data_IF_365080627612
#
_entry.id   IF_365080627612
#
_cell.length_a   1.000
_cell.length_b   1.000
_cell.length_c   1.000
_cell.angle_alpha   90.00
_cell.angle_beta   90.00
_cell.angle_gamma   90.00
#
_symmetry.space_group_name_H-M   'P 1'
#
loop_
_entity.id
_entity.type
_entity.pdbx_description
1 polymer ?
#
# COMPACT_ATOMS: atom_id res chain seq x y z
N UNK A 1 7.49 21.65 -0.89
CA UNK A 1 6.33 20.81 -1.28
C UNK A 1 5.00 21.64 -0.76
N UNK A 2 3.74 21.51 -0.87
CA UNK A 2 2.90 22.03 0.07
C UNK A 2 2.50 21.10 1.32
N UNK A 3 2.53 21.57 2.56
CA UNK A 3 2.48 21.15 3.73
C UNK A 3 1.30 20.07 3.47
N UNK A 4 0.88 19.37 4.58
CA UNK A 4 -0.23 18.20 4.52
C UNK A 4 -1.67 19.28 4.55
N UNK A 5 -2.67 19.07 3.99
CA UNK A 5 -4.07 19.36 4.36
C UNK A 5 -4.86 18.31 4.55
N UNK A 6 -5.35 18.98 5.75
CA UNK A 6 -6.16 17.45 7.08
C UNK A 6 -7.72 17.99 6.21
N UNK A 7 -8.19 19.00 5.89
CA UNK A 7 -9.54 19.61 5.04
C UNK A 7 -9.62 19.01 3.82
N UNK A 8 -8.43 18.74 2.60
CA UNK A 8 -8.49 18.41 1.77
C UNK A 8 -8.61 16.53 1.64
N UNK A 9 -7.96 15.71 2.59
CA UNK A 9 -7.45 14.66 3.06
C UNK A 9 -8.83 14.14 3.36
N UNK A 10 -9.75 14.95 4.08
CA UNK A 10 -10.78 14.57 4.95
C UNK A 10 -11.95 14.55 3.93
N UNK A 11 -11.76 15.73 2.86
CA UNK A 11 -12.98 15.83 1.29
C UNK A 11 -12.67 15.04 0.66
N UNK A 12 -11.30 13.75 0.37
CA UNK A 12 -10.89 12.70 -0.51
C UNK A 12 -11.72 11.59 -0.07
N UNK A 13 -11.73 11.24 1.05
CA UNK A 13 -11.87 10.05 1.78
C UNK A 13 -13.18 10.27 1.84
N UNK A 14 -14.31 11.06 1.83
CA UNK A 14 -15.74 12.01 2.27
C UNK A 14 -16.51 11.47 0.91
N UNK A 15 -15.88 11.87 -0.05
CA UNK A 15 -15.90 11.40 -1.61
C UNK A 15 -16.28 10.12 -2.02
N UNK A 16 -14.58 9.55 -1.77
CA UNK A 16 -15.05 7.77 -1.56
C UNK A 16 -15.54 7.14 -1.27
N UNK A 17 -15.97 7.26 -0.02
CA UNK A 17 -17.04 7.14 0.64
C UNK A 17 -18.36 6.81 0.01
N UNK A 18 -18.88 8.37 -0.11
CA UNK A 18 -20.12 8.38 -1.11
C UNK A 18 -20.20 7.76 -2.48
N UNK A 19 -19.08 7.42 -3.09
CA UNK A 19 -18.96 7.08 -4.13
C UNK A 19 -19.36 5.72 -4.10
N UNK A 20 -18.45 4.96 -2.44
CA UNK A 20 -19.19 3.53 -2.76
C UNK A 20 -20.74 3.34 -2.24
N UNK A 21 -21.45 4.24 -1.30
CA UNK A 21 -22.88 4.45 -1.13
C UNK A 21 -23.73 4.18 -2.55
N UNK A 22 -23.18 5.12 -3.55
CA UNK A 22 -23.78 4.67 -4.91
C UNK A 22 -23.50 3.54 -5.44
N UNK A 23 -22.64 2.67 -4.94
CA UNK A 23 -22.22 1.36 -5.87
C UNK A 23 -23.08 0.25 -5.35
N UNK A 24 -22.61 0.24 -3.70
CA UNK A 24 -22.91 -1.03 -2.89
C UNK A 24 -23.01 -0.71 -1.86
N UNK A 25 -22.55 0.36 -1.17
CA UNK A 25 -22.27 0.12 0.36
C UNK A 25 -23.93 1.19 0.83
N UNK A 26 -24.29 0.73 1.61
CA UNK A 26 -25.42 1.34 2.48
C UNK A 26 -25.08 2.84 3.36
N UNK A 27 -25.72 3.87 2.77
CA UNK A 27 -25.70 5.14 2.75
C UNK A 27 -26.15 5.78 4.62
N UNK A 28 -26.13 4.64 5.08
CA UNK A 28 -26.69 4.61 6.87
C UNK A 28 -25.47 4.07 7.57
N UNK A 29 -24.56 3.64 6.60
CA UNK A 29 -23.27 2.95 7.43
C UNK A 29 -22.55 4.29 7.72
N UNK A 30 -22.47 5.52 6.89
CA UNK A 30 -21.18 6.50 6.68
C UNK A 30 -21.90 7.15 8.23
N UNK A 31 -20.97 7.13 8.99
CA UNK A 31 -20.65 8.46 10.22
C UNK A 31 -19.72 9.49 10.22
N UNK A 32 -20.48 10.68 9.83
CA UNK A 32 -19.84 11.83 10.00
C UNK A 32 -19.48 12.50 11.25
N UNK A 33 -18.47 13.21 11.02
CA UNK A 33 -17.97 13.84 12.43
C UNK A 33 -18.24 15.05 12.53
N UNK A 34 -19.09 14.99 14.22
CA UNK A 34 -19.78 16.45 14.51
C UNK A 34 -18.53 17.88 13.99
N UNK A 35 -19.40 19.20 13.66
CA UNK A 35 -18.64 20.10 13.48
C UNK A 35 -17.18 20.41 14.69
N UNK A 36 -17.16 19.94 15.54
CA UNK A 36 -15.59 19.65 16.33
C UNK A 36 -14.80 19.05 16.51
N UNK A 37 -15.27 17.56 15.82
CA UNK A 37 -14.64 16.17 15.48
C UNK A 37 -15.25 15.36 16.62
N UNK A 38 -14.76 13.94 16.38
CA UNK A 38 -15.27 13.06 17.30
C UNK A 38 -14.59 13.22 18.63
N UNK A 39 -15.45 13.49 19.83
CA UNK A 39 -15.39 13.48 20.81
C UNK A 39 -14.30 12.81 21.58
N UNK A 40 -14.53 11.25 20.96
CA UNK A 40 -14.01 10.23 21.94
C UNK A 40 -12.49 10.12 21.34
N UNK A 41 -11.77 10.72 20.23
CA UNK A 41 -10.63 11.28 19.97
C UNK A 41 -9.82 12.05 20.04
N UNK A 42 -9.18 12.15 21.44
CA UNK A 42 -8.37 12.91 21.74
C UNK A 42 -6.81 12.53 22.47
N UNK A 43 -5.88 13.78 22.42
CA UNK A 43 -4.52 13.49 22.04
C UNK A 43 -4.65 12.83 23.79
N UNK A 44 -5.50 12.85 24.40
CA UNK A 44 -5.03 12.11 26.25
C UNK A 44 -5.38 10.66 25.92
N UNK A 45 -6.57 10.31 24.63
CA UNK A 45 -6.78 9.21 24.57
C UNK A 45 -5.65 8.46 23.80
N UNK A 46 -5.47 9.13 22.90
CA UNK A 46 -4.15 8.11 21.32
C UNK A 46 -2.91 8.53 21.97
N UNK A 47 -2.47 9.32 23.53
CA UNK A 47 -1.12 9.22 23.71
C UNK A 47 -0.32 7.97 23.61
N UNK A 48 -1.05 7.00 24.09
CA UNK A 48 -0.69 5.39 24.18
C UNK A 48 0.44 5.19 22.80
N UNK A 49 -0.68 6.05 21.73
CA UNK A 49 0.12 5.09 20.27
C UNK A 49 1.44 5.99 19.76
N UNK A 50 1.55 6.90 20.65
CA UNK A 50 2.77 7.91 19.88
C UNK A 50 2.88 8.49 19.18
N UNK A 51 1.51 8.51 18.25
CA UNK A 51 1.04 9.44 17.07
C UNK A 51 1.55 10.83 17.13
N UNK A 52 1.37 11.47 16.13
CA UNK A 52 1.91 12.92 15.82
C UNK A 52 0.05 13.51 16.22
N UNK A 53 0.64 14.65 17.02
CA UNK A 53 -0.77 15.69 17.28
C UNK A 53 -1.58 16.02 15.42
N UNK A 54 -0.87 15.61 14.47
CA UNK A 54 -1.35 15.90 13.09
C UNK A 54 -2.22 14.76 12.41
N UNK A 55 -1.71 13.57 12.85
CA UNK A 55 -2.71 12.19 13.11
C UNK A 55 -3.68 12.34 13.57
N UNK A 56 -3.59 12.26 15.01
CA UNK A 56 -5.14 12.48 16.16
C UNK A 56 -5.76 13.39 15.50
N UNK A 57 -5.69 14.86 14.91
CA UNK A 57 -6.58 15.66 14.77
C UNK A 57 -7.23 15.56 12.70
N UNK A 58 -6.13 14.90 11.78
CA UNK A 58 -6.65 13.84 11.10
C UNK A 58 -7.91 12.40 11.69
N UNK A 59 -7.58 11.78 12.26
CA UNK A 59 -8.34 10.99 12.76
C UNK A 59 -9.79 11.65 13.46
N UNK A 60 -9.42 12.50 13.90
CA UNK A 60 -10.76 13.01 14.77
C UNK A 60 -11.65 13.85 14.03
N UNK A 61 -10.94 13.99 12.83
CA UNK A 61 -11.97 14.86 11.58
C UNK A 61 -12.38 13.70 10.15
N UNK A 62 -12.37 12.58 10.05
CA UNK A 62 -12.69 11.68 9.14
C UNK A 62 -13.95 11.50 9.14
N UNK A 63 -14.50 11.41 8.21
CA UNK A 63 -15.76 10.03 8.31
C UNK A 63 -15.51 8.70 8.46
N UNK A 64 -16.18 7.84 8.93
CA UNK A 64 -15.69 6.45 9.30
C UNK A 64 -17.28 5.30 8.60
N UNK A 65 -16.73 4.49 8.83
CA UNK A 65 -18.04 3.88 7.70
C UNK A 65 -18.00 2.85 9.37
N UNK A 66 -19.44 2.74 9.52
CA UNK A 66 -20.09 1.84 10.77
C UNK A 66 -19.82 0.46 10.20
N UNK A 67 -19.05 -0.13 11.56
CA UNK A 67 -19.06 -1.69 11.38
C UNK A 67 -19.52 -2.40 12.61
N UNK A 68 -20.22 -1.43 13.66
CA UNK A 68 -20.53 -1.54 14.95
C UNK A 68 -21.18 -2.92 14.89
N UNK A 69 -21.09 -4.36 15.49
CA UNK A 69 -22.05 -5.13 15.74
C UNK A 69 -22.19 -6.28 14.41
N UNK A 70 -21.52 -5.98 13.18
CA UNK A 70 -21.11 -7.19 11.88
C UNK A 70 -20.20 -8.14 12.66
N UNK A 71 -20.53 -9.32 12.25
CA UNK A 71 -19.54 -10.26 12.35
C UNK A 71 -18.45 -10.12 11.58
N UNK A 72 -16.86 -10.58 12.57
CA UNK A 72 -15.90 -10.06 11.52
C UNK A 72 -16.01 -11.02 9.80
N UNK A 73 -16.53 -11.11 9.25
CA UNK A 73 -17.11 -11.50 7.95
C UNK A 73 -18.05 -10.69 7.45
N UNK A 74 -18.81 -10.07 8.23
CA UNK A 74 -19.31 -8.93 7.46
C UNK A 74 -18.88 -7.50 7.56
N UNK A 75 -17.98 -7.43 7.99
CA UNK A 75 -17.04 -6.26 8.18
C UNK A 75 -16.87 -5.78 6.49
N UNK A 76 -16.81 -4.01 6.43
CA UNK A 76 -17.51 -3.60 5.24
C UNK A 76 -15.75 -3.34 4.38
N UNK A 77 -15.46 -3.74 3.51
CA UNK A 77 -14.29 -3.67 2.81
C UNK A 77 -14.44 -2.17 2.06
N UNK A 78 -13.30 -2.13 1.94
CA UNK A 78 -13.17 -0.31 1.34
C UNK A 78 -12.57 -0.46 0.26
N UNK A 79 -11.65 -1.99 -0.07
CA UNK A 79 -11.22 -2.38 -1.05
C UNK A 79 -11.11 -3.52 -0.95
N UNK A 80 -11.03 -5.18 -1.70
CA UNK A 80 -11.12 -6.28 -2.11
C UNK A 80 -10.18 -6.58 -0.18
N UNK A 81 -10.89 -7.35 0.42
CA UNK A 81 -10.29 -7.73 1.89
C UNK A 81 -10.15 -6.94 2.45
N UNK A 82 -9.72 -6.19 2.36
CA UNK A 82 -9.59 -4.37 3.55
C UNK A 82 -10.62 -3.56 4.08
N UNK A 83 -11.00 -4.33 4.90
CA UNK A 83 -12.16 -3.73 5.94
C UNK A 83 -11.67 -2.48 6.59
N UNK A 84 -12.33 -1.47 6.92
CA UNK A 84 -12.36 -0.16 7.30
C UNK A 84 -11.93 0.04 8.67
N UNK A 85 -10.55 1.22 9.02
CA UNK A 85 -10.11 1.20 10.31
C UNK A 85 -11.00 2.00 11.56
N UNK A 86 -11.98 1.56 12.32
CA UNK A 86 -12.81 2.81 12.73
C UNK A 86 -12.18 3.08 13.96
N UNK A 87 -11.11 4.63 13.74
CA UNK A 87 -10.91 4.66 14.52
C UNK A 87 -11.64 5.40 16.18
N UNK A 88 -12.65 5.80 16.07
CA UNK A 88 -13.77 5.94 17.27
C UNK A 88 -13.77 5.19 18.31
N UNK A 89 -13.90 3.72 17.64
CA UNK A 89 -14.14 2.53 18.49
C UNK A 89 -12.34 1.84 18.86
N UNK A 90 -11.48 2.43 17.65
CA UNK A 90 -10.31 2.17 18.06
C UNK A 90 -9.91 2.81 19.86
N UNK A 91 -10.23 4.28 19.63
CA UNK A 91 -9.82 5.04 20.86
C UNK A 91 -11.08 4.70 22.19
N UNK A 92 -12.15 3.71 21.83
CA UNK A 92 -13.35 3.19 22.90
C UNK A 92 -12.28 1.73 23.60
N UNK A 93 -11.31 1.12 22.69
CA UNK A 93 -10.84 0.11 23.22
C UNK A 93 -9.47 0.38 23.91
N UNK A 94 -9.17 1.35 23.85
CA UNK A 94 -7.85 2.42 24.76
C UNK A 94 -8.52 2.64 25.77
N UNK A 95 -9.34 2.89 25.98
CA UNK A 95 -10.24 3.86 27.67
C UNK A 95 -10.83 2.58 27.94
N UNK A 96 -11.32 1.56 27.57
CA UNK A 96 -11.66 -0.66 27.41
C UNK A 96 -9.72 -0.56 28.39
N UNK A 97 -8.97 -0.42 28.36
CA UNK A 97 -7.57 -1.29 28.46
C UNK A 97 -7.10 -2.18 27.19
N UNK A 98 -7.70 -2.17 26.34
CA UNK A 98 -6.71 -3.05 25.29
C UNK A 98 -5.28 -2.39 25.02
N UNK A 99 -4.24 -2.92 25.01
CA UNK A 99 -2.97 -2.72 24.93
C UNK A 99 -2.96 -1.82 23.51
N UNK A 100 -1.82 -0.74 23.56
CA UNK A 100 -1.91 0.06 22.48
C UNK A 100 -1.22 -0.64 21.36
N UNK A 101 -0.24 -1.45 21.23
CA UNK A 101 0.30 -2.48 20.77
C UNK A 101 -0.13 -3.34 19.64
N UNK A 102 -1.64 -3.71 20.42
CA UNK A 102 -2.98 -4.62 19.61
C UNK A 102 -3.73 -3.10 19.26
N UNK A 103 -4.19 -2.27 19.28
CA UNK A 103 -4.55 -1.38 19.09
C UNK A 103 -3.85 -1.19 17.25
N UNK A 104 -2.41 -0.83 17.38
CA UNK A 104 -1.71 -0.46 16.24
C UNK A 104 -1.27 -1.65 15.67
N UNK A 105 -1.58 -2.73 16.12
CA UNK A 105 -1.28 -3.99 15.21
C UNK A 105 -2.84 -4.23 13.92
N UNK A 106 -3.95 -4.43 14.87
CA UNK A 106 -5.10 -3.97 13.93
C UNK A 106 -5.25 -2.79 13.22
N UNK A 107 -4.58 -1.91 13.23
CA UNK A 107 -4.66 -0.45 12.53
C UNK A 107 -3.68 -0.75 11.42
N UNK A 108 -2.49 -0.63 11.43
CA UNK A 108 -1.42 -0.31 10.92
C UNK A 108 -0.27 -1.57 10.63
N UNK A 109 -1.14 -3.17 10.53
CA UNK A 109 -0.42 -4.24 10.31
C UNK A 109 1.01 -4.60 11.48
N UNK A 110 1.17 -3.97 12.27
CA UNK A 110 2.10 -3.98 13.39
C UNK A 110 2.67 -3.14 14.57
N UNK A 111 2.57 -4.38 15.45
CA UNK A 111 2.25 -3.55 16.90
C UNK A 111 3.58 -3.26 17.46
N UNK A 112 4.44 -2.39 16.85
CA UNK A 112 5.66 -1.34 17.07
C UNK A 112 6.48 -2.87 17.24
N UNK A 113 6.39 -4.23 17.12
CA UNK A 113 7.75 -5.17 16.99
C UNK A 113 8.80 -4.79 15.95
N UNK A 114 8.16 -3.91 14.78
CA UNK A 114 9.29 -3.87 13.58
C UNK A 114 9.46 -5.17 12.77
N UNK A 115 8.41 -5.93 12.64
CA UNK A 115 9.13 -7.34 12.35
C UNK A 115 8.38 -7.50 10.85
N UNK A 116 7.28 -6.31 10.77
CA UNK A 116 6.32 -6.40 9.49
C UNK A 116 7.01 -5.17 8.84
N UNK A 117 6.97 -3.79 9.32
CA UNK A 117 7.71 -2.97 9.11
C UNK A 117 9.49 -2.76 9.47
N UNK A 118 10.06 -3.19 8.99
CA UNK A 118 11.72 -2.77 9.25
C UNK A 118 11.68 -1.65 9.56
N UNK A 119 12.47 -1.24 10.69
CA UNK A 119 12.36 -0.18 11.29
C UNK A 119 11.17 0.78 11.79
N UNK A 120 10.13 0.07 11.81
CA UNK A 120 8.88 0.18 12.34
C UNK A 120 7.96 1.42 11.65
N UNK A 121 6.86 2.15 12.10
CA UNK A 121 6.04 2.63 11.49
C UNK A 121 6.44 4.02 11.54
N UNK A 122 6.55 5.41 11.31
CA UNK A 122 6.74 7.03 11.41
C UNK A 122 5.44 6.88 12.43
N UNK A 123 5.71 8.06 13.41
CA UNK A 123 4.10 8.50 14.07
C UNK A 123 3.40 9.63 13.27
N UNK A 124 3.94 10.04 11.83
CA UNK A 124 3.15 10.54 11.49
C UNK A 124 2.34 10.04 10.25
N UNK A 125 2.45 8.25 10.32
CA UNK A 125 0.92 7.86 9.75
C UNK A 125 0.12 6.75 10.27
N UNK A 126 -0.81 6.66 9.97
CA UNK A 126 -1.93 5.92 10.52
C UNK A 126 -2.97 4.98 9.04
N UNK A 127 -3.20 3.72 10.00
CA UNK A 127 -4.31 2.89 9.27
C UNK A 127 -5.10 3.57 8.81
N UNK A 128 -6.03 3.21 7.64
CA UNK A 128 -6.76 3.30 7.18
C UNK A 128 -7.80 2.11 7.71
N UNK A 129 -7.44 1.09 6.80
CA UNK A 129 -7.51 -0.62 7.29
C UNK A 129 -7.71 -1.13 8.42
N UNK A 130 -8.42 -2.23 8.42
CA UNK A 130 -8.25 -3.46 10.07
C UNK A 130 -7.92 -4.14 9.74
N UNK A 131 -6.84 -4.53 9.95
CA UNK A 131 -5.87 -6.10 9.88
C UNK A 131 -6.46 -7.50 11.12
N UNK A 132 -7.79 -6.90 11.80
CA UNK A 132 -7.61 -7.85 12.90
C UNK A 132 -9.19 -9.16 12.28
N UNK A 133 -8.99 -8.95 10.78
CA UNK A 133 -9.31 -10.05 9.75
C UNK A 133 -8.92 -11.58 10.60
N UNK A 134 -9.93 -12.27 10.13
CA UNK A 134 -8.84 -14.09 10.51
C UNK A 134 -8.55 -14.79 9.73
N UNK A 135 -8.07 -13.54 8.46
CA UNK A 135 -8.45 -14.21 6.87
C UNK A 135 -6.49 -13.61 7.00
N UNK A 136 -5.38 -14.42 7.76
CA UNK A 136 -4.09 -14.47 7.51
C UNK A 136 -3.40 -13.81 6.37
N UNK A 137 -3.97 -14.40 5.56
CA UNK A 137 -3.53 -14.32 4.36
C UNK A 137 -3.86 -13.19 3.24
N UNK A 138 -4.31 -12.46 3.61
CA UNK A 138 -5.53 -11.27 2.91
C UNK A 138 -5.57 -9.97 3.68
N UNK A 139 -4.70 -10.00 4.49
CA UNK A 139 -4.89 -8.61 5.32
C UNK A 139 -4.16 -7.42 4.69
N UNK A 140 -5.07 -6.26 4.17
CA UNK A 140 -4.71 -5.33 3.52
C UNK A 140 -4.20 -4.47 4.38
N UNK A 141 -2.80 -4.23 4.37
CA UNK A 141 -2.52 -2.39 5.46
C UNK A 141 -2.60 -1.30 4.20
N UNK A 142 -3.63 -0.21 4.53
CA UNK A 142 -3.05 1.00 3.91
C UNK A 142 -2.58 2.17 4.83
N UNK A 143 -1.71 2.73 4.83
CA UNK A 143 -0.79 3.55 5.80
C UNK A 143 -0.92 5.24 5.14
N UNK A 144 -1.75 5.68 5.94
CA UNK A 144 -1.93 7.06 5.66
C UNK A 144 -0.33 8.27 6.08
N UNK A 145 0.23 8.64 5.62
CA UNK A 145 1.11 9.55 6.15
C UNK A 145 1.09 10.70 5.68
N UNK A 146 0.89 11.37 7.34
CA UNK A 146 0.81 12.89 6.87
C UNK A 146 1.86 14.15 6.93
N UNK A 147 2.92 13.64 7.00
CA UNK A 147 4.55 14.03 6.68
C UNK A 147 4.88 14.38 5.26
N UNK A 148 4.24 13.30 4.20
CA UNK A 148 4.62 12.94 2.83
C UNK A 148 3.26 13.23 2.37
N UNK A 149 2.11 13.25 2.74
CA UNK A 149 0.56 13.73 2.22
C UNK A 149 0.54 12.43 1.11
N UNK A 150 0.44 11.04 1.55
CA UNK A 150 0.66 9.97 0.43
C UNK A 150 0.13 8.98 1.21
N UNK A 151 -0.48 7.59 0.66
CA UNK A 151 -1.06 6.64 1.06
C UNK A 151 0.03 5.57 1.06
N UNK A 152 0.36 4.65 1.96
CA UNK A 152 0.69 3.51 1.10
C UNK A 152 0.11 2.69 1.26
N UNK A 153 0.31 1.76 0.43
CA UNK A 153 -0.38 -0.07 0.18
C UNK A 153 0.56 -0.71 0.54
N UNK A 154 1.12 -1.53 1.21
CA UNK A 154 1.68 -2.79 1.59
C UNK A 154 1.46 -3.95 0.80
N UNK A 155 2.25 -4.59 0.02
CA UNK A 155 1.92 -5.78 -0.90
C UNK A 155 0.79 -5.74 -1.77
N UNK A 156 0.42 -4.09 -2.18
CA UNK A 156 -0.18 -3.70 -3.59
C UNK A 156 -0.62 -4.85 -4.22
N UNK A 157 -1.10 -4.94 -4.90
CA UNK A 157 -1.15 -6.18 -6.16
C UNK A 157 -1.15 -5.63 -7.43
N UNK A 158 0.06 -6.18 -8.25
CA UNK A 158 0.24 -5.67 -9.31
C UNK A 158 -0.15 -4.98 -10.32
N UNK A 159 -1.52 -5.43 -10.16
CA UNK A 159 -2.81 -5.18 -11.13
C UNK A 159 -3.20 -3.29 -10.80
N UNK A 160 -3.31 -3.62 -9.91
CA UNK A 160 -3.19 -1.81 -8.88
C UNK A 160 -1.75 -0.78 -9.19
N UNK A 161 -0.93 -1.31 -9.34
CA UNK A 161 0.84 -0.66 -9.06
C UNK A 161 0.84 -0.33 -10.22
N UNK A 162 1.00 -1.47 -11.53
CA UNK A 162 0.81 -1.02 -12.55
C UNK A 162 0.11 -0.88 -13.63
N UNK A 163 -1.44 -0.10 -12.73
CA UNK A 163 -2.42 0.35 -13.60
C UNK A 163 -2.29 1.13 -15.09
N UNK A 164 -2.38 0.96 -16.20
CA UNK A 164 -2.02 1.78 -17.53
C UNK A 164 -0.79 1.04 -18.18
N UNK A 165 -0.22 -0.07 -18.32
CA UNK A 165 1.03 -0.85 -18.55
C UNK A 165 0.11 -1.93 -19.65
N UNK A 166 -0.83 -2.18 -19.17
CA UNK A 166 -1.43 -3.20 -19.58
C UNK A 166 -2.55 -3.02 -20.42
N UNK A 167 -3.05 -2.03 -21.04
CA UNK A 167 -3.48 -1.19 -21.96
C UNK A 167 -2.61 -1.27 -23.52
N UNK A 168 -1.32 -1.28 -23.54
CA UNK A 168 -0.99 -1.18 -24.22
C UNK A 168 -0.26 -2.62 -24.82
N UNK A 169 -0.54 -3.66 -24.53
CA UNK A 169 -0.21 -4.92 -24.95
C UNK A 169 -1.34 -5.93 -25.30
N UNK A 170 -2.55 -5.38 -25.50
CA UNK A 170 -3.76 -5.76 -26.31
C UNK A 170 -3.90 -5.19 -27.05
N UNK A 171 -3.12 -4.73 -27.44
CA UNK A 171 -3.68 -4.22 -29.57
C UNK A 171 -2.22 -5.04 -30.53
N UNK A 172 -2.96 -5.86 -31.36
CA UNK A 172 -2.26 -6.99 -32.21
C UNK A 172 -1.66 -7.91 -31.45
N UNK A 173 -1.94 -9.02 -31.77
CA UNK A 173 -2.03 -10.02 -33.03
C UNK A 173 -3.20 -11.04 -32.49
N UNK A 174 -4.23 -10.50 -33.44
CA UNK A 174 -5.03 -12.35 -33.71
C UNK A 174 -5.11 -11.47 -35.35
N UNK A 175 -4.16 -12.02 -36.36
CA UNK A 175 -4.78 -12.56 -37.65
C UNK A 175 -3.53 -12.91 -38.55
N UNK A 176 -3.91 -14.10 -38.69
CA UNK A 176 -3.59 -15.52 -39.65
C UNK A 176 -2.47 -15.51 -40.21
N UNK A 177 -1.07 -16.41 -39.91
CA UNK A 177 -0.53 -17.12 -41.19
C UNK A 177 0.06 -16.12 -42.19
N UNK A 178 1.36 -16.64 -42.76
CA UNK A 178 1.71 -16.92 -43.69
C UNK A 178 2.80 -16.11 -45.07
N UNK A 179 3.98 -15.62 -43.82
CA UNK A 179 4.51 -15.30 -45.01
C UNK A 179 6.28 -15.09 -43.83
N UNK A 180 7.29 -15.52 -44.76
CA UNK A 180 8.48 -15.10 -43.69
C UNK A 180 9.40 -13.95 -44.36
N UNK A 181 9.50 -12.96 -43.69
CA UNK A 181 10.45 -11.44 -44.27
C UNK A 181 11.83 -11.62 -43.46
N UNK A 182 12.85 -12.82 -44.18
CA UNK A 182 14.10 -11.92 -43.94
C UNK A 182 14.53 -10.89 -43.15
N UNK A 183 15.70 -10.80 -42.24
CA UNK A 183 16.06 -9.77 -41.36
C UNK A 183 17.57 -9.40 -42.17
N UNK A 184 17.48 -8.10 -42.74
CA UNK A 184 18.52 -7.45 -43.67
C UNK A 184 19.44 -6.81 -42.56
N UNK A 185 20.78 -7.93 -42.51
CA UNK A 185 22.12 -7.00 -41.57
C UNK A 185 22.62 -5.73 -42.28
N UNK A 186 22.90 -5.00 -41.62
CA UNK A 186 24.01 -3.74 -42.40
C UNK A 186 25.20 -4.12 -41.94
N UNK A 187 25.95 -4.57 -42.70
CA UNK A 187 27.69 -4.08 -42.27
C UNK A 187 28.29 -3.56 -43.12
N UNK A 188 28.95 -2.16 -42.32
CA UNK A 188 30.41 -1.49 -43.13
C UNK A 188 31.03 -1.18 -42.18
N UNK A 189 32.66 -2.09 -42.07
CA UNK A 189 34.00 -2.25 -42.36
C UNK A 189 34.76 -0.84 -42.15
N UNK A 190 35.59 -1.18 -41.26
CA UNK A 190 36.84 -0.84 -41.98
C UNK A 190 38.23 -1.98 -41.00
N UNK A 191 39.10 -2.20 -41.64
CA UNK A 191 39.95 -3.78 -40.89
C UNK A 191 41.19 -3.65 -40.32
N UNK A 192 41.56 -4.42 -40.06
CA UNK A 192 43.80 -4.47 -39.91
C UNK A 192 43.92 -4.19 -38.31
N UNK A 193 44.17 -5.60 -37.96
CA UNK A 193 45.33 -5.65 -37.48
C UNK A 193 45.12 -7.25 -37.39
N UNK A 194 46.45 -8.08 -37.94
CA UNK A 194 46.66 -9.55 -37.88
C UNK A 194 47.86 -9.85 -37.37
N UNK A 195 47.79 -10.85 -36.38
CA UNK A 195 48.92 -11.30 -36.34
C UNK A 195 48.80 -12.80 -34.96
N UNK A 196 48.36 -13.55 -35.14
CA UNK A 196 49.50 -15.16 -34.98
C UNK A 196 49.63 -15.05 -33.09
N UNK A 197 49.38 -16.18 -32.11
CA UNK A 197 49.51 -17.46 -32.53
C UNK A 197 49.68 -18.12 -31.26
N UNK A 198 48.75 -19.40 -30.79
CA UNK A 198 49.13 -20.29 -30.18
C UNK A 198 50.35 -20.41 -28.45
N UNK A 199 49.70 -20.49 -27.71
CA UNK A 199 50.30 -21.90 -26.78
C UNK A 199 49.88 -21.95 -25.68
N UNK A 200 50.00 -23.91 -25.05
CA UNK A 200 49.01 -23.70 -24.30
C UNK A 200 49.71 -23.94 -22.71
N UNK A 201 49.00 -24.37 -21.70
CA UNK A 201 49.44 -24.81 -20.70
C UNK A 201 49.27 -24.03 -19.08
N UNK A 202 48.29 -24.92 -18.68
CA UNK A 202 48.23 -25.37 -17.20
C UNK A 202 48.93 -24.61 -15.98
N UNK A 203 48.05 -24.20 -15.31
CA UNK A 203 48.08 -24.68 -13.91
C UNK A 203 46.83 -24.70 -12.90
N UNK A 204 46.73 -26.12 -12.10
CA UNK A 204 45.85 -25.95 -11.13
C UNK A 204 46.09 -25.45 -9.66
N UNK A 205 44.96 -24.78 -9.19
CA UNK A 205 44.52 -24.54 -7.42
C UNK A 205 45.83 -25.65 -6.43
N UNK A 206 46.15 -24.44 -5.77
CA UNK A 206 44.99 -24.91 -4.60
C UNK A 206 45.20 -23.94 -3.64
N UNK A 207 43.98 -23.64 -2.68
CA UNK A 207 43.94 -23.02 -0.94
C UNK A 207 45.25 -23.21 -0.10
N UNK A 208 44.54 -22.81 1.33
CA UNK A 208 44.93 -22.80 2.68
C UNK A 208 45.80 -21.72 3.14
N UNK A 209 44.63 -20.78 3.76
CA UNK A 209 44.35 -21.05 5.22
C UNK A 209 45.22 -20.28 6.10
N UNK A 210 44.83 -19.31 7.79
CA UNK A 210 44.96 -19.16 8.75
C UNK A 210 46.27 -18.44 8.79
N UNK A 211 46.64 -16.96 9.15
CA UNK A 211 46.50 -16.94 10.24
C UNK A 211 48.19 -16.28 11.56
N UNK A 212 47.86 -15.74 11.99
CA UNK A 212 47.48 -14.19 12.96
C UNK A 212 48.31 -12.85 12.96
N UNK A 213 47.63 -11.71 13.56
CA UNK A 213 47.89 -10.99 14.73
C UNK A 213 49.29 -10.93 14.97
N UNK A 214 49.44 -9.51 15.47
CA UNK A 214 50.51 -9.47 16.43
C UNK A 214 50.44 -7.54 16.46
N UNK A 215 49.98 -7.22 17.56
CA UNK A 215 50.25 -5.88 18.15
C UNK A 215 51.33 -5.45 18.73
N UNK A 216 52.07 -4.86 19.22
CA UNK A 216 53.53 -4.34 20.06
C UNK A 216 53.46 -3.00 20.05
N UNK A 217 52.39 -2.15 20.73
CA UNK A 217 53.03 -0.84 21.79
C UNK A 217 53.78 -0.09 21.82
N UNK A 218 53.86 1.35 22.57
CA UNK A 218 54.49 2.18 22.85
C UNK A 218 54.99 3.12 22.22
N UNK A 219 54.88 4.10 22.43
CA UNK A 219 55.51 5.81 23.37
C UNK A 219 56.79 6.34 22.62
N UNK A 220 56.70 7.79 22.32
CA UNK A 220 57.61 8.08 21.96
C UNK A 220 57.21 9.89 21.98
N UNK A 221 57.14 10.66 23.41
CA UNK A 221 57.15 11.96 23.10
C UNK A 221 58.75 12.92 22.36
N UNK A 222 58.72 13.87 21.75
CA UNK A 222 59.49 14.88 21.77
C UNK A 222 59.20 16.40 20.60
N UNK A 223 59.40 17.52 21.01
CA UNK A 223 59.62 18.97 20.80
C UNK A 223 59.51 19.46 19.42
N UNK A 224 58.88 20.54 19.17
CA UNK A 224 59.18 22.22 19.19
C UNK A 224 60.10 22.25 17.68
N UNK A 225 59.40 22.81 16.73
CA UNK A 225 60.04 24.32 16.69
C UNK A 225 59.31 24.67 15.50
N UNK A 226 58.85 26.22 15.31
CA UNK A 226 58.62 27.48 14.79
C UNK A 226 58.27 27.44 13.65
N UNK A 227 57.80 28.31 12.97
CA UNK A 227 57.38 29.40 12.07
C UNK A 227 58.00 29.39 10.86
N UNK A 228 56.46 29.00 9.70
CA UNK A 228 56.19 30.27 8.71
C UNK A 228 55.07 29.84 8.39
N UNK A 229 54.10 31.16 8.06
CA UNK A 229 54.10 31.97 6.65
C UNK A 229 53.18 31.97 6.19
N UNK A 230 51.96 32.31 6.26
CA UNK A 230 50.74 33.00 5.13
C UNK A 230 50.38 31.77 4.42
N UNK A 231 49.82 30.92 4.12
CA UNK A 231 48.62 31.12 2.57
C UNK A 231 47.33 31.17 3.37
N UNK A 232 46.13 31.75 3.25
CA UNK A 232 45.30 31.99 3.70
C UNK A 232 44.44 31.99 1.94
N UNK A 233 44.18 30.40 1.96
CA UNK A 233 42.93 29.71 1.09
C UNK A 233 42.03 28.88 2.01
N UNK A 234 41.10 30.42 2.76
CA UNK A 234 39.32 29.56 2.88
C UNK A 234 38.99 28.52 1.76
N UNK A 235 39.05 27.17 1.90
CA UNK A 235 38.50 27.05 1.27
C UNK A 235 36.89 26.83 2.06
N UNK A 236 36.16 27.40 2.22
CA UNK A 236 34.80 27.55 2.52
C UNK A 236 34.33 25.96 2.24
N UNK A 237 34.83 25.01 2.73
CA UNK A 237 33.90 23.83 2.46
C UNK A 237 32.61 23.95 3.17
N UNK A 238 31.65 24.21 2.69
CA UNK A 238 30.05 24.07 2.33
C UNK A 238 29.65 22.35 2.94
N UNK A 239 30.02 21.94 4.06
CA UNK A 239 29.72 21.07 5.07
C UNK A 239 28.42 20.62 4.17
N UNK A 240 27.17 20.00 3.07
CA UNK A 240 26.69 20.06 2.52
C UNK A 240 26.29 18.97 3.62
N UNK A 241 25.06 19.97 4.62
CA UNK A 241 24.67 19.13 5.84
C UNK A 241 23.06 18.35 5.20
N UNK A 242 23.43 17.71 3.99
CA UNK A 242 22.57 16.57 4.13
C UNK A 242 21.80 15.69 5.52
N UNK A 243 21.38 16.57 5.51
CA UNK A 243 20.35 15.70 7.31
C UNK A 243 19.82 14.52 6.18
N UNK A 244 20.91 13.52 6.69
CA UNK A 244 19.86 12.07 5.90
C UNK A 244 19.31 11.61 6.35
N UNK A 245 18.14 11.22 5.38
CA UNK A 245 16.88 10.83 5.62
C UNK A 245 16.34 9.93 6.12
N UNK A 246 16.38 9.81 7.55
CA UNK A 246 16.07 9.36 9.08
C UNK A 246 14.80 8.34 8.78
N UNK A 247 14.47 8.06 7.68
CA UNK A 247 12.73 6.97 7.36
C UNK A 247 13.19 5.95 7.57
N UNK A 248 12.06 4.76 7.69
CA UNK A 248 12.52 3.47 7.20
C UNK A 248 13.01 3.48 6.17
N UNK A 249 13.90 2.02 5.90
CA UNK A 249 14.13 1.57 4.45
C UNK A 249 12.96 1.04 3.37
N UNK A 250 12.32 0.53 4.03
CA UNK A 250 10.73 0.75 3.24
C UNK A 250 10.06 2.17 2.71
N UNK A 251 10.58 2.84 3.71
CA UNK A 251 9.97 4.29 2.82
C UNK A 251 10.79 5.07 1.90
N UNK A 252 12.61 4.55 2.16
CA UNK A 252 13.10 5.38 1.24
C UNK A 252 13.74 3.76 -0.39
N UNK A 253 13.54 2.64 -0.06
CA UNK A 253 13.97 1.80 -0.95
C UNK A 253 12.08 1.52 -2.19
N UNK A 254 11.58 2.55 -2.07
CA UNK A 254 10.28 2.30 -2.76
C UNK A 254 9.70 1.10 -3.08
N UNK A 255 9.85 0.20 -2.13
CA UNK A 255 9.69 -1.07 -2.04
C UNK A 255 7.66 -1.12 -1.76
N UNK A 256 7.44 0.05 -1.25
CA UNK A 256 6.00 -0.04 -0.85
C UNK A 256 5.74 1.44 -2.39
N UNK A 257 4.38 0.78 -2.71
CA UNK A 257 3.97 1.88 -3.97
C UNK A 257 3.08 3.02 -2.90
N UNK A 258 3.61 4.15 -3.43
CA UNK A 258 2.90 5.26 -2.59
C UNK A 258 2.06 6.32 -3.49
N UNK A 259 0.86 6.76 -3.07
CA UNK A 259 0.41 7.98 -4.42
C UNK A 259 -0.26 9.31 -3.22
N UNK A 260 -0.45 10.19 -3.71
CA UNK A 260 -1.13 11.20 -2.79
C UNK A 260 -2.28 10.93 -2.82
N UNK A 261 -2.91 11.32 -1.68
CA UNK A 261 -4.43 10.76 -1.49
C UNK A 261 -5.30 11.19 -1.81
N UNK A 262 -5.13 12.43 -2.78
CA UNK A 262 -6.43 12.40 -3.49
C UNK A 262 -6.81 11.48 -4.83
N UNK A 263 -5.47 11.41 -5.50
CA UNK A 263 -4.85 10.40 -6.56
C UNK A 263 -5.23 8.99 -6.19
N UNK A 264 -5.04 8.42 -5.03
CA UNK A 264 -5.22 7.24 -4.35
C UNK A 264 -6.49 6.83 -4.41
N UNK A 265 -7.62 7.70 -4.29
CA UNK A 265 -8.96 7.55 -3.94
C UNK A 265 -9.52 7.80 -5.16
N UNK A 266 -8.91 8.82 -6.55
CA UNK A 266 -9.29 8.46 -7.51
C UNK A 266 -9.04 6.73 -8.36
N UNK A 267 -7.48 6.61 -8.32
CA UNK A 267 -7.52 4.92 -8.57
C UNK A 267 -8.05 4.03 -8.17
N UNK A 268 -8.89 4.09 -6.61
CA UNK A 268 -9.74 2.82 -6.64
C UNK A 268 -10.73 3.17 -7.08
N UNK A 269 -11.76 4.10 -7.20
CA UNK A 269 -12.76 4.97 -7.84
C UNK A 269 -12.77 3.85 -9.15
N UNK A 270 -11.37 4.20 -10.05
CA UNK A 270 -11.41 3.39 -11.45
C UNK A 270 -11.16 2.62 -11.50
N UNK A 271 -10.71 1.45 -10.59
CA UNK A 271 -10.75 0.02 -10.47
C UNK A 271 -12.64 -0.27 -10.12
N UNK A 272 -12.90 0.03 -9.37
CA UNK A 272 -14.64 -0.01 -9.23
C UNK A 272 -15.50 0.36 -10.35
N UNK A 273 -15.00 1.29 -11.05
CA UNK A 273 -15.98 1.08 -12.17
C UNK A 273 -15.51 1.08 -13.54
N UNK A 274 -14.18 -0.18 -13.48
CA UNK A 274 -13.97 -1.32 -14.30
C UNK A 274 -14.22 -2.45 -13.99
N UNK A 275 -14.88 -2.64 -13.10
CA UNK A 275 -15.35 -3.76 -11.97
C UNK A 275 -13.73 -4.64 -12.03
N UNK A 276 -12.70 -4.09 -11.62
CA UNK A 276 -11.55 -4.93 -11.35
C UNK A 276 -11.59 -5.44 -9.62
N UNK A 277 -12.33 -4.35 -8.85
CA UNK A 277 -12.66 -4.31 -7.39
C UNK A 277 -14.65 -4.58 -7.64
N UNK A 278 -14.69 -5.90 -7.66
CA UNK A 278 -16.02 -6.21 -7.82
C UNK A 278 -17.02 -6.60 -6.21
N UNK A 279 -17.76 -5.98 -6.26
CA UNK A 279 -18.79 -5.70 -4.92
C UNK A 279 -19.21 -7.34 -4.75
N UNK A 280 -19.34 -8.08 -4.10
CA UNK A 280 -20.45 -9.06 -4.27
C UNK A 280 -21.84 -9.23 -2.89
N UNK A 281 -21.65 -8.32 -1.87
CA UNK A 281 -22.27 -7.95 -0.83
C UNK A 281 -22.50 -6.44 -0.68
N UNK A 282 -23.51 -5.87 0.24
CA UNK A 282 -23.27 -4.82 0.79
C UNK A 282 -22.11 -4.38 1.61
N UNK A 283 -21.25 -5.37 1.91
CA UNK A 283 -20.48 -5.22 2.29
C UNK A 283 -18.64 -5.47 2.10
N UNK A 284 -19.05 -7.13 1.15
CA UNK A 284 -17.42 -7.64 0.14
C UNK A 284 -17.64 -7.27 -0.58
N UNK A 285 -16.28 -6.88 -0.92
CA UNK A 285 -15.77 -6.50 -2.50
C UNK A 285 -14.44 -7.42 -2.64
N UNK A 286 -14.33 -8.41 -3.66
CA UNK A 286 -13.48 -9.16 -4.64
C UNK A 286 -12.64 -8.56 -5.46
N UNK A 287 -10.96 -9.23 -5.49
CA UNK A 287 -10.66 -8.87 -6.89
C UNK A 287 -11.08 -9.73 -8.20
N UNK A 288 -11.59 -9.11 -8.94
CA UNK A 288 -11.81 -9.35 -10.73
C UNK A 288 -10.51 -9.62 -11.53
N UNK A 289 -9.94 -9.95 -10.78
CA UNK A 289 -8.55 -10.98 -11.66
C UNK A 289 -8.52 -11.81 -10.78
N UNK A 290 -8.56 -12.46 -9.77
CA UNK A 290 -8.47 -13.41 -8.80
C UNK A 290 -8.84 -14.84 -8.98
N UNK A 291 -8.20 -15.87 -9.65
CA UNK A 291 -8.64 -16.92 -10.38
C UNK A 291 -9.09 -18.27 -9.85
N UNK A 292 -9.13 -17.60 -8.22
CA UNK A 292 -10.61 -18.72 -7.24
C UNK A 292 -11.58 -17.87 -7.46
N UNK A 293 -12.05 -16.79 -8.26
CA UNK A 293 -13.56 -16.51 -8.51
C UNK A 293 -13.53 -15.89 -9.64
N UNK A 294 -13.02 -16.44 -10.54
CA UNK A 294 -13.06 -16.42 -12.18
C UNK A 294 -14.29 -16.70 -12.64
N UNK A 295 -14.99 -17.57 -11.99
CA UNK A 295 -16.56 -17.77 -12.29
C UNK A 295 -17.43 -16.96 -11.77
N UNK A 296 -17.72 -16.64 -10.63
CA UNK A 296 -17.79 -15.72 -9.94
C UNK A 296 -17.80 -14.19 -11.17
N UNK A 297 -16.93 -13.43 -10.92
CA UNK A 297 -16.68 -12.73 -11.67
C UNK A 297 -17.38 -12.22 -12.97
N UNK A 298 -16.82 -13.68 -13.76
CA UNK A 298 -17.63 -14.03 -15.50
C UNK A 298 -18.79 -13.75 -14.62
N UNK A 299 -19.51 -13.85 -14.14
CA UNK A 299 -20.90 -14.11 -14.03
C UNK A 299 -21.57 -12.60 -13.26
N UNK A 300 -20.84 -11.99 -12.36
CA UNK A 300 -21.31 -10.72 -11.64
C UNK A 300 -20.86 -9.53 -12.82
N UNK A 301 -20.22 -9.27 -13.26
CA UNK A 301 -19.54 -8.17 -14.46
C UNK A 301 -21.22 -7.94 -15.35
N UNK A 302 -21.34 -8.96 -16.38
CA UNK A 302 -22.56 -8.34 -16.77
C UNK A 302 -23.60 -8.18 -16.39
N UNK A 303 -24.31 -8.36 -14.79
CA UNK A 303 -25.06 -8.35 -14.09
C UNK A 303 -25.42 -6.53 -13.73
N UNK A 304 -23.67 -6.27 -13.27
CA UNK A 304 -23.47 -4.54 -12.90
C UNK A 304 -23.93 -4.16 -14.36
N UNK A 305 -23.09 -4.24 -15.40
CA UNK A 305 -23.57 -3.67 -16.77
C UNK A 305 -24.78 -3.74 -17.34
N UNK A 306 -25.57 -4.29 -17.26
CA UNK A 306 -26.91 -4.48 -17.46
C UNK A 306 -27.67 -3.81 -16.39
N UNK A 307 -27.35 -3.53 -15.41
CA UNK A 307 -28.31 -2.47 -14.30
C UNK A 307 -27.67 -1.25 -14.36
N UNK A 308 -26.58 -1.41 -15.50
CA UNK A 308 -26.48 0.62 -15.76
C UNK A 308 -25.18 1.20 -15.31
N UNK A 309 -24.18 0.06 -14.55
CA UNK A 309 -22.73 0.30 -14.42
C UNK A 309 -21.95 0.54 -15.54
N UNK A 310 -21.18 1.93 -15.34
CA UNK A 310 -20.50 2.41 -14.35
C UNK A 310 -21.53 4.04 -14.21
N UNK A 311 -22.40 4.73 -15.14
CA UNK A 311 -23.09 5.51 -15.24
C UNK A 311 -23.61 5.72 -13.76
N UNK A 312 -23.40 6.71 -12.86
CA UNK A 312 -24.27 6.64 -11.48
C UNK A 312 -26.13 7.39 -12.32
N UNK A 313 -26.06 8.15 -12.86
CA UNK A 313 -27.48 8.45 -13.32
C UNK A 313 -28.66 6.96 -13.71
N UNK A 314 -28.05 6.54 -14.20
CA UNK A 314 -29.25 4.99 -15.04
C UNK A 314 -28.50 4.06 -14.10
N UNK A 315 -27.57 4.13 -13.02
CA UNK A 315 -27.54 2.73 -12.24
C UNK A 315 -28.12 2.17 -11.08
N UNK A 316 -28.81 0.95 -11.15
CA UNK A 316 -30.18 0.90 -10.13
C UNK A 316 -29.51 -0.32 -9.40
N UNK A 317 -28.86 0.50 -8.33
CA UNK A 317 -28.22 -0.48 -6.89
C UNK A 317 -28.86 -0.97 -6.59
N UNK A 318 -30.43 -1.23 -5.99
CA UNK A 318 -31.32 -1.96 -5.33
C UNK A 318 -31.40 -3.47 -6.21
N UNK A 319 -31.91 -3.14 -7.49
CA UNK A 319 -32.02 -4.00 -8.66
C UNK A 319 -30.78 -4.63 -8.91
N UNK A 320 -29.33 -4.26 -8.98
CA UNK A 320 -28.31 -4.86 -9.24
C UNK A 320 -28.06 -6.07 -7.66
N UNK A 321 -27.71 -5.14 -6.36
CA UNK A 321 -27.62 -5.92 -5.47
C UNK A 321 -27.90 -7.30 -5.28
N UNK A 322 -29.58 -7.07 -5.56
CA UNK A 322 -30.25 -8.11 -5.26
C UNK A 322 -30.54 -9.81 -6.34
N UNK A 323 -29.77 -9.12 -7.81
CA UNK A 323 -29.55 -10.22 -8.52
C UNK A 323 -27.85 -10.51 -8.76
N UNK A 324 -27.10 -9.98 -7.51
CA UNK A 324 -26.01 -10.00 -7.42
C UNK A 324 -26.03 -11.59 -6.69
N UNK A 325 -26.25 -11.29 -5.08
CA UNK A 325 -26.79 -12.10 -4.45
C UNK A 325 -27.43 -13.22 -4.80
N UNK A 326 -27.97 -13.13 -5.98
CA UNK A 326 -28.58 -14.52 -6.30
C UNK A 326 -27.91 -15.66 -7.01
N UNK A 327 -26.92 -14.36 -7.28
CA UNK A 327 -25.91 -15.21 -8.38
C UNK A 327 -24.39 -15.68 -7.67
N UNK A 328 -24.71 -15.39 -6.59
CA UNK A 328 -23.63 -15.43 -5.77
C UNK A 328 -24.10 -16.90 -4.78
N UNK A 329 -25.46 -16.79 -4.23
CA UNK A 329 -25.72 -17.92 -3.68
C UNK A 329 -25.65 -19.26 -4.28
N UNK A 330 -25.91 -19.13 -5.67
CA UNK A 330 -25.96 -19.91 -6.71
C UNK A 330 -24.93 -20.57 -6.99
N UNK A 331 -23.50 -20.12 -6.89
CA UNK A 331 -22.37 -20.03 -7.30
C UNK A 331 -21.58 -20.55 -6.48
N UNK A 332 -21.50 -20.27 -5.17
CA UNK A 332 -20.62 -20.27 -3.98
C UNK A 332 -21.79 -19.88 -2.52
N UNK A 333 -22.45 -21.20 -3.02
CA UNK A 333 -23.65 -21.70 -1.15
C UNK A 333 -22.89 -21.27 -0.17
N UNK A 334 -21.88 -21.29 -0.06
CA UNK A 334 -21.27 -22.03 1.48
C UNK A 334 -20.45 -20.62 1.58
N UNK A 335 -20.44 -19.58 0.96
CA UNK A 335 -19.80 -18.46 1.04
C UNK A 335 -20.32 -17.47 2.52
N UNK A 336 -21.54 -17.22 2.42
CA UNK A 336 -22.62 -16.86 3.16
C UNK A 336 -23.33 -17.85 4.72
N UNK A 337 -22.93 -19.47 4.10
CA UNK A 337 -23.65 -20.32 5.52
C UNK A 337 -23.18 -19.74 6.76
N UNK A 338 -24.11 -19.46 7.54
CA UNK A 338 -24.12 -19.44 9.05
C UNK A 338 -23.34 -20.74 9.62
N UNK A 339 -22.21 -20.62 10.38
CA UNK A 339 -21.83 -21.80 10.79
C UNK A 339 -22.80 -22.24 12.32
N UNK A 340 -23.76 -22.00 12.29
CA UNK A 340 -25.09 -22.56 13.31
C UNK A 340 -25.60 -24.05 13.09
N UNK A 341 -25.08 -24.73 12.15
CA UNK A 341 -25.54 -26.01 11.53
C UNK A 341 -24.65 -27.58 12.05
N UNK A 342 -24.05 -27.04 13.44
CA UNK A 342 -22.83 -28.04 14.37
C UNK A 342 -23.96 -28.30 16.06
N UNK A 343 -24.37 -29.09 15.20
CA UNK A 343 -25.69 -29.93 16.31
C UNK A 343 -24.91 -30.14 17.45
#
# INVERSE_FOLDING_TARGET
>A
MAGFDRDATVAAIRDYYHFLTKMYLDGDRIMEPPPGGWPDITPEIMRPLKKTDAVVDLLRHLPYINDSGTRNDQRVHMVPYGPSAVWPDMARDLVSGIEPATVLFCTDGDGGSGNIWPGGIPSGCAGLTDTSSNDEDNDVILLLDTERDCIWWMECPTEVEHEGVWELVTVEERGDANTPVVVEDVALDDPDDQVRSDDEDNDSCPSEEESPLTSDDETGSFHDDAEDGEDSQGSDEERDNHEEDQSPQWIRDEYCPSWDVTEFFDKLKRHFRQLDFVPISPTEVIEGWEPRSEELVEELKPIYRKHGWPDLEVYRKEECLAEVEKAVHRIDPDRFQDENDSD
#
